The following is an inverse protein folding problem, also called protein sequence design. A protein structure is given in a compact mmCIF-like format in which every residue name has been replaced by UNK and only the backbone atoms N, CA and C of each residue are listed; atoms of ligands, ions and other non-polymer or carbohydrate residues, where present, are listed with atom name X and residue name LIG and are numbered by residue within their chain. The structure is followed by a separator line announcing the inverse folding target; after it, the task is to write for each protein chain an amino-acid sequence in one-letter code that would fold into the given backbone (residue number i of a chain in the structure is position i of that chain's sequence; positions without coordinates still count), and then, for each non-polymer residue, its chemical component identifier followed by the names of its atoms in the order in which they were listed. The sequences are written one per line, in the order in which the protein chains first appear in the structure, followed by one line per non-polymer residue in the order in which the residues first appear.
data_IF_620541008771
#
_entry.id   IF_620541008771
#
_cell.length_a   1.000
_cell.length_b   1.000
_cell.length_c   1.000
_cell.angle_alpha   90.00
_cell.angle_beta   90.00
_cell.angle_gamma   90.00
#
_symmetry.space_group_name_H-M   'P 1'
#
loop_
_entity.id
_entity.type
_entity.pdbx_description
1 polymer ?
#
# COMPACT_ATOMS: atom_id res chain seq x y z
N UNK A 1 13.18 5.93 35.18
CA UNK A 1 12.32 4.94 36.04
C UNK A 1 12.86 5.51 37.39
N UNK A 2 14.07 5.53 37.74
CA UNK A 2 14.52 6.10 39.70
C UNK A 2 13.66 7.33 39.97
N UNK A 3 13.89 8.28 38.88
CA UNK A 3 13.56 9.96 39.08
C UNK A 3 11.93 9.66 39.61
N UNK A 4 11.17 9.20 38.74
CA UNK A 4 9.67 9.33 38.96
C UNK A 4 9.31 8.30 39.87
N UNK A 5 10.07 6.69 40.40
CA UNK A 5 9.47 6.51 41.49
C UNK A 5 9.90 7.02 42.23
N UNK A 6 11.14 8.13 42.47
CA UNK A 6 11.59 8.99 44.37
C UNK A 6 10.42 10.31 44.27
N UNK A 7 9.95 10.13 43.00
CA UNK A 7 8.95 11.84 43.15
C UNK A 7 7.65 11.11 43.31
N UNK A 8 7.13 9.91 43.28
CA UNK A 8 5.87 9.18 44.06
C UNK A 8 5.61 8.79 44.94
N UNK A 9 6.89 8.41 45.57
CA UNK A 9 7.35 7.68 46.93
C UNK A 9 8.17 8.60 47.94
N UNK A 10 7.88 10.10 47.30
CA UNK A 10 8.51 10.72 48.48
C UNK A 10 7.57 10.95 49.69
N UNK A 11 6.63 10.75 49.46
CA UNK A 11 6.18 10.71 50.87
C UNK A 11 6.36 9.53 51.77
N UNK A 12 7.08 8.29 51.78
CA UNK A 12 7.69 7.46 52.36
C UNK A 12 9.00 7.76 53.22
N UNK A 13 9.47 8.76 52.12
CA UNK A 13 11.21 9.01 52.13
C UNK A 13 10.87 10.14 53.28
N UNK A 14 9.53 10.81 53.16
CA UNK A 14 9.41 11.89 54.39
C UNK A 14 8.92 11.73 55.59
N UNK A 15 8.04 10.25 55.45
CA UNK A 15 7.78 9.61 56.86
C UNK A 15 8.69 9.02 57.48
N UNK A 16 9.39 8.06 56.59
CA UNK A 16 10.98 7.79 57.31
C UNK A 16 11.62 9.17 57.97
N UNK A 17 12.37 10.09 57.47
CA UNK A 17 13.05 10.92 58.37
C UNK A 17 12.17 11.29 58.89
N UNK A 18 10.97 11.61 59.49
CA UNK A 18 10.25 12.22 60.40
C UNK A 18 9.98 11.15 62.07
N UNK A 19 10.12 9.69 61.37
CA UNK A 19 10.32 8.90 61.83
C UNK A 19 12.11 8.83 62.53
N UNK A 20 13.19 9.12 61.79
CA UNK A 20 14.48 9.00 62.71
C UNK A 20 14.75 10.47 63.32
N UNK A 21 14.18 11.65 62.87
CA UNK A 21 14.03 12.86 63.86
C UNK A 21 13.44 12.83 65.16
N UNK A 22 12.42 11.75 65.20
CA UNK A 22 11.52 11.55 66.70
C UNK A 22 12.87 10.35 67.83
N UNK A 23 13.35 9.61 66.83
CA UNK A 23 14.80 8.97 67.65
C UNK A 23 15.56 9.68 68.10
N UNK A 24 15.83 10.46 67.40
CA UNK A 24 17.44 11.37 68.00
C UNK A 24 16.57 12.97 68.67
N UNK A 25 15.47 13.02 68.79
CA UNK A 25 14.70 13.94 69.52
C UNK A 25 14.69 13.39 71.10
N UNK A 26 14.23 12.39 71.30
CA UNK A 26 14.08 11.28 72.10
C UNK A 26 15.32 10.86 72.89
N UNK A 27 16.47 10.88 71.90
CA UNK A 27 17.83 10.77 72.67
C UNK A 27 18.39 11.87 73.43
N UNK A 28 17.82 13.31 72.49
CA UNK A 28 18.54 14.34 73.01
C UNK A 28 17.63 14.40 74.50
N UNK A 29 16.25 14.29 74.71
CA UNK A 29 15.51 14.54 75.86
C UNK A 29 15.94 13.67 77.03
N UNK A 30 16.10 12.47 76.97
CA UNK A 30 16.38 11.68 78.27
C UNK A 30 17.92 11.30 78.08
N UNK A 31 17.90 11.70 78.96
CA UNK A 31 19.78 11.36 79.63
C UNK A 31 20.11 9.83 80.01
N UNK A 32 18.90 9.71 80.12
CA UNK A 32 19.07 7.12 80.20
C UNK A 32 19.54 7.14 78.52
N UNK A 33 19.33 7.43 78.31
CA UNK A 33 19.04 6.96 76.62
C UNK A 33 20.13 7.80 75.88
N UNK A 34 21.45 6.61 75.63
CA UNK A 34 22.67 6.78 74.74
C UNK A 34 22.64 7.81 73.47
N UNK A 35 23.79 9.07 73.09
CA UNK A 35 23.12 9.22 71.97
C UNK A 35 24.08 7.99 70.63
N UNK A 36 24.96 7.10 71.42
CA UNK A 36 25.21 6.47 70.05
C UNK A 36 24.54 5.27 69.93
N UNK A 37 23.27 4.70 71.15
CA UNK A 37 22.40 3.78 71.08
C UNK A 37 21.35 4.43 70.04
N UNK A 38 21.17 5.33 69.66
CA UNK A 38 20.36 6.35 68.98
C UNK A 38 20.85 6.04 67.40
N UNK A 39 22.20 6.22 67.56
CA UNK A 39 22.91 6.13 65.82
C UNK A 39 22.73 4.71 65.19
N UNK A 40 22.85 3.65 66.71
CA UNK A 40 23.03 2.29 66.16
C UNK A 40 21.83 2.06 65.25
N UNK A 41 20.52 2.41 66.24
CA UNK A 41 19.15 1.89 65.82
C UNK A 41 18.76 2.61 64.48
N UNK A 42 19.09 4.00 64.04
CA UNK A 42 19.09 4.90 62.96
C UNK A 42 19.83 4.08 61.35
N UNK A 43 21.54 3.60 62.06
CA UNK A 43 21.77 2.56 60.87
C UNK A 43 21.15 1.52 60.76
N UNK A 44 20.99 0.69 61.53
CA UNK A 44 19.57 -0.36 61.22
C UNK A 44 18.42 0.00 60.65
N UNK A 45 17.63 0.57 60.78
CA UNK A 45 16.49 1.65 59.95
C UNK A 45 16.68 1.48 58.60
N UNK A 46 17.62 2.30 58.63
CA UNK A 46 18.40 2.83 57.66
C UNK A 46 18.72 1.90 56.09
N UNK A 47 19.22 0.67 57.07
CA UNK A 47 19.11 -0.46 55.89
C UNK A 47 17.89 -1.59 55.47
N UNK A 48 17.31 -1.63 56.85
CA UNK A 48 16.01 -2.01 56.55
C UNK A 48 15.20 -0.90 55.77
N UNK A 49 15.09 -0.02 55.71
CA UNK A 49 14.30 1.02 54.73
C UNK A 49 15.02 0.99 52.81
N UNK A 50 16.30 0.65 53.00
CA UNK A 50 16.97 0.63 51.63
C UNK A 50 16.24 -0.04 50.89
N UNK A 51 16.47 -1.78 51.98
CA UNK A 51 16.00 -3.24 50.90
C UNK A 51 14.39 -2.98 51.10
N UNK A 52 13.63 -2.22 51.62
CA UNK A 52 12.54 -2.43 51.03
C UNK A 52 12.03 -1.41 50.45
N UNK A 53 12.84 -0.21 50.20
CA UNK A 53 12.49 0.62 49.06
C UNK A 53 13.45 0.08 47.89
N UNK A 54 14.68 -0.82 47.77
CA UNK A 54 14.65 -1.64 46.34
C UNK A 54 13.62 -2.93 46.11
N UNK A 55 13.27 -3.39 47.37
CA UNK A 55 12.11 -4.27 46.79
C UNK A 55 11.24 -3.86 46.41
N UNK A 56 10.64 -2.85 46.59
CA UNK A 56 9.41 -1.85 45.57
C UNK A 56 9.32 -1.43 44.10
N UNK A 57 10.76 -1.33 44.45
CA UNK A 57 11.40 -0.38 43.25
C UNK A 57 11.55 -1.35 42.12
N UNK A 58 11.84 -2.92 42.29
CA UNK A 58 12.18 -3.67 41.28
C UNK A 58 10.58 -4.31 41.27
N UNK A 59 9.88 -4.12 42.05
CA UNK A 59 8.60 -4.69 41.89
C UNK A 59 7.63 -3.67 40.94
N UNK A 60 7.38 -2.64 40.97
CA UNK A 60 6.57 -1.28 40.38
C UNK A 60 7.12 -1.15 39.18
N UNK A 61 8.32 -1.08 39.09
CA UNK A 61 9.07 -0.53 37.72
C UNK A 61 9.27 -1.44 36.76
N UNK A 62 8.75 -2.57 36.97
CA UNK A 62 9.06 -3.87 35.85
C UNK A 62 7.61 -3.47 34.59
N UNK A 63 6.52 -3.41 35.44
CA UNK A 63 5.63 -2.63 34.54
C UNK A 63 5.53 -2.07 33.89
N UNK A 64 5.81 -1.04 34.44
CA UNK A 64 5.72 0.33 33.67
C UNK A 64 6.75 0.47 32.84
N UNK A 65 7.86 0.27 33.09
CA UNK A 65 8.83 -0.42 31.99
C UNK A 65 8.74 -1.11 30.91
N UNK A 66 7.68 -2.12 31.04
CA UNK A 66 7.15 -2.88 29.90
C UNK A 66 6.67 -2.02 28.78
N UNK A 67 5.32 -1.27 29.26
CA UNK A 67 4.84 -0.45 28.74
C UNK A 67 4.89 0.49 28.41
N UNK A 68 6.65 1.78 28.60
CA UNK A 68 7.60 2.16 27.85
C UNK A 68 7.89 1.60 26.95
N UNK A 69 8.18 1.00 27.06
CA UNK A 69 9.53 0.16 26.04
C UNK A 69 8.50 -0.23 24.79
N UNK A 70 7.04 -0.38 24.69
CA UNK A 70 5.78 -0.60 23.70
C UNK A 70 5.88 -2.51 23.58
N UNK A 71 6.56 -3.09 24.58
CA UNK A 71 6.35 -4.43 24.82
C UNK A 71 4.89 -4.90 24.43
N UNK A 72 4.77 -6.32 23.16
CA UNK A 72 3.13 -6.58 23.16
C UNK A 72 2.60 -7.14 24.56
N UNK A 73 1.21 -6.85 24.50
CA UNK A 73 0.29 -6.51 25.52
C UNK A 73 0.30 -8.29 26.43
N UNK A 74 0.50 -9.29 24.95
CA UNK A 74 0.16 -10.58 25.25
C UNK A 74 2.03 -11.18 26.16
N UNK A 75 3.25 -10.37 25.78
CA UNK A 75 3.92 -10.90 26.56
C UNK A 75 3.77 -10.03 27.69
N UNK A 76 3.30 -9.10 28.57
CA UNK A 76 2.80 -8.99 29.93
C UNK A 76 2.41 -9.08 30.70
N UNK A 77 1.61 -10.64 29.91
CA UNK A 77 0.25 -11.45 30.60
C UNK A 77 1.19 -12.21 30.87
N UNK A 78 2.19 -12.86 30.02
CA UNK A 78 2.19 -14.29 29.77
C UNK A 78 3.39 -13.82 31.41
N UNK A 79 4.40 -12.82 31.28
CA UNK A 79 5.78 -12.39 32.52
C UNK A 79 4.88 -12.53 33.63
N UNK A 80 3.83 -12.23 34.00
CA UNK A 80 2.56 -11.89 35.09
C UNK A 80 3.46 -10.71 35.92
N UNK A 81 3.71 -9.73 34.99
CA UNK A 81 4.26 -8.36 35.38
C UNK A 81 3.13 -7.34 36.13
N UNK A 82 1.77 -7.95 35.84
CA UNK A 82 0.88 -7.01 36.49
C UNK A 82 0.25 -7.83 38.10
N UNK A 83 1.40 -7.62 38.89
CA UNK A 83 1.44 -8.19 40.08
C UNK A 83 0.33 -7.31 41.29
N UNK A 84 0.30 -5.71 40.91
CA UNK A 84 -0.40 -4.62 42.00
C UNK A 84 -2.11 -5.36 41.50
N UNK A 85 -2.34 -4.90 42.14
CA UNK A 85 -4.10 -4.30 42.10
C UNK A 85 -4.56 -3.53 40.80
N UNK A 86 -4.18 -2.55 40.97
CA UNK A 86 -4.12 -0.97 40.19
C UNK A 86 -3.46 -1.92 38.82
N UNK A 87 -2.13 -2.48 38.54
CA UNK A 87 -1.33 -2.74 37.80
C UNK A 87 -2.67 -3.25 37.01
N UNK A 88 -3.32 -4.59 37.14
CA UNK A 88 -4.10 -5.36 36.84
C UNK A 88 -5.33 -4.56 36.17
N UNK A 89 -5.98 -3.50 37.16
CA UNK A 89 -6.77 -2.09 36.29
C UNK A 89 -6.78 -1.60 34.95
N UNK A 90 -5.17 -1.35 34.77
CA UNK A 90 -4.81 -0.53 33.66
C UNK A 90 -4.35 -1.49 32.91
N UNK A 91 -3.85 -3.06 32.84
CA UNK A 91 -3.74 -3.80 32.33
C UNK A 91 -5.02 -4.65 31.18
N UNK A 92 -5.82 -4.99 32.10
CA UNK A 92 -7.01 -5.14 31.95
C UNK A 92 -8.04 -4.37 30.76
N UNK A 93 -8.05 -2.89 31.17
CA UNK A 93 -8.27 -1.52 29.96
C UNK A 93 -7.35 -1.76 29.05
N UNK A 94 -5.98 -2.01 28.89
CA UNK A 94 -5.68 -1.71 27.62
C UNK A 94 -5.87 -2.92 26.92
N UNK A 95 -6.02 -4.31 27.64
CA UNK A 95 -6.69 -5.30 26.89
C UNK A 95 -7.87 -5.56 26.20
N UNK A 96 -8.84 -4.71 26.89
CA UNK A 96 -9.93 -3.96 26.57
C UNK A 96 -10.36 -3.18 25.14
N UNK A 97 -9.20 -2.36 25.93
CA UNK A 97 -9.31 -1.20 24.39
C UNK A 97 -8.31 -1.90 22.85
N UNK A 98 -7.16 -2.68 23.16
CA UNK A 98 -6.61 -3.20 22.38
C UNK A 98 -7.30 -4.31 21.24
N UNK A 99 -8.28 -5.12 22.28
CA UNK A 99 -9.11 -6.16 21.53
C UNK A 99 -10.48 -5.09 20.57
N UNK A 100 -11.25 -4.29 21.38
CA UNK A 100 -11.92 -3.15 20.50
C UNK A 100 -11.14 -2.82 19.37
N UNK A 101 -10.15 -2.06 19.50
CA UNK A 101 -9.53 -1.83 18.84
C UNK A 101 -9.43 -2.62 17.04
N UNK A 102 -8.65 -3.56 17.48
CA UNK A 102 -8.69 -4.95 16.81
C UNK A 102 -10.39 -5.53 16.14
N UNK A 103 -10.85 -5.26 16.77
CA UNK A 103 -12.16 -5.44 16.37
C UNK A 103 -12.75 -4.12 15.43
N UNK A 104 -12.39 -3.24 15.67
CA UNK A 104 -12.90 -2.13 14.64
C UNK A 104 -12.44 -2.03 13.71
N UNK A 105 -11.20 -2.37 13.47
CA UNK A 105 -10.04 -2.63 12.52
C UNK A 105 -10.57 -3.80 11.41
N UNK A 106 -10.99 -5.08 12.43
CA UNK A 106 -11.57 -5.99 11.47
C UNK A 106 -12.45 -5.67 10.41
N UNK A 107 -13.45 -5.45 11.14
CA UNK A 107 -14.69 -4.99 10.48
C UNK A 107 -14.69 -3.92 9.74
N UNK A 108 -13.84 -2.87 9.63
CA UNK A 108 -13.85 -1.84 8.84
C UNK A 108 -13.44 -2.57 7.49
N UNK A 109 -11.93 -3.67 7.80
CA UNK A 109 -11.30 -4.08 6.63
C UNK A 109 -12.43 -5.18 6.07
N UNK A 110 -13.45 -5.38 6.57
CA UNK A 110 -14.58 -6.48 6.15
C UNK A 110 -15.19 -5.66 5.26
N UNK A 111 -15.89 -4.76 5.78
CA UNK A 111 -16.42 -3.93 5.01
C UNK A 111 -15.90 -3.46 3.66
N UNK A 112 -14.87 -2.88 4.02
CA UNK A 112 -13.88 -2.11 2.96
C UNK A 112 -13.97 -3.42 1.57
N UNK A 113 -13.69 -4.53 2.13
CA UNK A 113 -13.61 -6.05 1.16
C UNK A 113 -14.94 -6.07 0.33
N UNK A 114 -16.19 -5.76 1.23
CA UNK A 114 -17.18 -6.33 0.95
C UNK A 114 -17.65 -5.08 -0.48
N UNK A 115 -17.75 -4.16 0.02
CA UNK A 115 -17.94 -2.98 -1.06
C UNK A 115 -16.97 -3.00 -2.17
N UNK A 116 -15.52 -3.39 -1.95
CA UNK A 116 -15.15 -3.85 -3.18
C UNK A 116 -15.32 -5.13 -4.19
N UNK A 117 -15.86 -6.18 -3.71
CA UNK A 117 -16.39 -7.13 -4.25
C UNK A 117 -18.01 -7.20 -4.88
N UNK A 118 -18.87 -6.28 -4.36
CA UNK A 118 -19.79 -5.47 -4.73
C UNK A 118 -19.59 -4.98 -5.47
N UNK A 119 -19.09 -3.85 -6.22
CA UNK A 119 -18.26 -3.29 -7.08
C UNK A 119 -17.75 -3.86 -8.39
N UNK A 120 -17.26 -5.55 -7.77
CA UNK A 120 -16.75 -6.23 -9.00
C UNK A 120 -17.79 -6.76 -9.32
N UNK A 121 -18.92 -7.17 -8.96
CA UNK A 121 -20.18 -7.92 -9.17
C UNK A 121 -21.20 -6.73 -9.66
N UNK A 122 -21.45 -5.47 -9.39
CA UNK A 122 -21.81 -4.80 -10.26
C UNK A 122 -21.32 -4.15 -11.88
N UNK A 123 -19.98 -3.83 -12.02
CA UNK A 123 -19.37 -3.98 -13.71
C UNK A 123 -19.61 -5.43 -14.58
N UNK A 124 -19.56 -6.40 -13.08
CA UNK A 124 -19.80 -7.60 -14.41
C UNK A 124 -21.54 -7.43 -14.79
N UNK A 125 -21.93 -7.05 -14.02
CA UNK A 125 -23.91 -7.17 -14.38
C UNK A 125 -23.73 -6.65 -15.39
N UNK A 126 -23.07 -5.01 -14.85
CA UNK A 126 -22.64 -3.93 -16.04
C UNK A 126 -22.39 -4.18 -17.65
N UNK A 127 -21.72 -5.43 -18.10
CA UNK A 127 -20.73 -5.56 -18.85
C UNK A 127 -22.03 -6.30 -20.06
N UNK A 128 -22.82 -7.23 -19.51
CA UNK A 128 -23.73 -7.60 -19.88
C UNK A 128 -24.70 -6.88 -20.92
N UNK A 129 -25.59 -6.10 -20.14
CA UNK A 129 -26.66 -5.20 -21.12
C UNK A 129 -25.23 -4.24 -22.31
N UNK A 130 -24.51 -3.95 -21.56
CA UNK A 130 -22.98 -3.40 -22.49
C UNK A 130 -22.79 -4.19 -23.94
N UNK A 131 -22.55 -5.49 -23.65
CA UNK A 131 -22.65 -6.46 -24.71
C UNK A 131 -23.60 -6.70 -25.68
N UNK A 132 -24.86 -6.35 -24.95
CA UNK A 132 -26.49 -7.22 -25.47
C UNK A 132 -26.58 -5.40 -26.76
N UNK A 133 -26.16 -4.75 -25.87
CA UNK A 133 -26.17 -3.00 -26.92
C UNK A 133 -25.24 -3.11 -28.09
N UNK A 134 -24.02 -4.16 -27.42
CA UNK A 134 -23.07 -4.16 -29.23
C UNK A 134 -23.81 -5.03 -30.21
N UNK A 135 -24.31 -5.71 -29.95
CA UNK A 135 -25.17 -6.85 -30.55
C UNK A 135 -26.03 -6.33 -31.61
N UNK A 136 -26.94 -5.36 -30.88
CA UNK A 136 -27.94 -4.45 -31.47
C UNK A 136 -27.42 -3.54 -32.28
N UNK A 137 -26.18 -3.18 -31.87
CA UNK A 137 -25.36 -1.69 -32.60
C UNK A 137 -25.33 -2.62 -34.00
N UNK A 138 -24.83 -3.56 -33.75
CA UNK A 138 -23.72 -4.01 -35.02
C UNK A 138 -25.09 -4.30 -36.02
N UNK A 139 -26.23 -4.57 -35.63
CA UNK A 139 -27.56 -4.57 -36.69
C UNK A 139 -28.23 -3.13 -37.25
N UNK A 140 -27.18 -2.35 -37.33
CA UNK A 140 -28.26 -1.05 -37.64
C UNK A 140 -27.15 -0.72 -38.80
N UNK A 141 -27.85 -0.42 -39.90
CA UNK A 141 -27.62 -0.47 -41.19
C UNK A 141 -27.20 1.48 -41.48
N UNK A 142 -27.75 2.36 -41.23
CA UNK A 142 -27.43 3.50 -41.29
C UNK A 142 -25.88 3.92 -40.72
N UNK A 143 -25.27 3.93 -41.68
CA UNK A 143 -23.69 3.96 -41.58
C UNK A 143 -22.92 5.24 -40.22
N UNK A 144 -23.56 6.51 -40.57
CA UNK A 144 -23.23 7.57 -39.96
C UNK A 144 -24.16 7.29 -38.22
N UNK A 145 -25.17 6.95 -37.72
CA UNK A 145 -25.66 6.71 -37.02
C UNK A 145 -24.90 5.73 -35.78
N UNK A 146 -24.55 4.53 -36.53
CA UNK A 146 -24.25 2.66 -36.12
C UNK A 146 -22.57 3.53 -35.45
N UNK A 147 -22.01 4.45 -36.32
CA UNK A 147 -20.52 5.07 -36.02
C UNK A 147 -20.78 6.20 -34.92
N UNK A 148 -21.64 7.15 -34.47
CA UNK A 148 -21.79 7.41 -33.41
C UNK A 148 -22.08 6.95 -32.04
N UNK A 149 -22.73 6.17 -32.48
CA UNK A 149 -23.29 5.25 -31.46
C UNK A 149 -21.96 3.82 -30.70
N UNK A 150 -21.75 3.57 -31.92
CA UNK A 150 -20.82 2.42 -31.23
C UNK A 150 -19.49 3.25 -30.84
N UNK A 151 -19.40 4.69 -31.01
CA UNK A 151 -18.23 5.37 -30.49
C UNK A 151 -18.80 5.77 -28.93
N UNK A 152 -19.85 6.13 -28.64
CA UNK A 152 -20.44 6.10 -27.20
C UNK A 152 -20.61 4.80 -26.41
N UNK A 153 -20.67 3.32 -26.97
CA UNK A 153 -20.39 2.06 -26.62
C UNK A 153 -19.23 2.30 -26.13
N UNK A 154 -17.93 2.40 -26.82
CA UNK A 154 -16.58 1.95 -26.81
C UNK A 154 -15.85 2.96 -25.46
N UNK A 155 -16.73 3.96 -25.40
CA UNK A 155 -16.12 5.04 -24.54
C UNK A 155 -17.12 4.35 -23.32
N UNK A 156 -18.31 3.50 -23.06
CA UNK A 156 -18.29 3.48 -21.65
C UNK A 156 -18.05 1.86 -21.14
N UNK A 157 -17.56 1.00 -22.15
CA UNK A 157 -16.83 0.18 -22.21
C UNK A 157 -15.74 0.25 -21.60
N UNK A 158 -14.93 1.13 -21.94
CA UNK A 158 -13.30 1.85 -22.00
C UNK A 158 -13.79 2.11 -20.23
N UNK A 159 -14.87 2.97 -20.19
CA UNK A 159 -14.63 4.08 -18.41
C UNK A 159 -15.17 2.58 -17.74
N UNK A 160 -15.70 1.37 -17.96
CA UNK A 160 -16.08 0.64 -17.03
C UNK A 160 -14.80 -0.67 -16.51
N UNK A 161 -13.87 -0.80 -17.84
CA UNK A 161 -12.48 -1.46 -17.85
C UNK A 161 -11.64 -1.04 -17.05
N UNK A 162 -11.44 0.52 -16.63
CA UNK A 162 -10.74 1.68 -16.29
C UNK A 162 -11.51 1.35 -14.79
N UNK A 163 -12.31 1.59 -14.45
CA UNK A 163 -12.74 1.22 -13.03
C UNK A 163 -12.32 -0.33 -12.77
N UNK A 164 -12.84 -1.59 -13.27
CA UNK A 164 -12.44 -2.75 -12.92
C UNK A 164 -10.83 -3.04 -12.21
N UNK A 165 -9.93 -2.19 -13.55
CA UNK A 165 -8.71 -2.09 -13.10
C UNK A 165 -7.59 -1.53 -12.20
N UNK A 166 -8.51 -0.35 -11.95
CA UNK A 166 -8.10 0.91 -10.35
C UNK A 166 -8.70 -0.68 -9.26
N UNK A 167 -9.62 -1.02 -9.13
CA UNK A 167 -9.75 -2.09 -8.30
C UNK A 167 -9.55 -3.24 -8.32
N UNK A 168 -8.51 -3.83 -9.33
CA UNK A 168 -7.67 -4.87 -9.00
C UNK A 168 -6.52 -4.79 -8.59
N UNK A 169 -6.09 -3.57 -8.75
CA UNK A 169 -4.87 -2.74 -8.73
C UNK A 169 -4.37 -2.73 -7.04
N UNK A 170 -5.62 -2.11 -6.80
CA UNK A 170 -5.50 -2.24 -5.00
C UNK A 170 -5.62 -3.31 -3.97
N UNK A 171 -5.63 -4.26 -4.75
CA UNK A 171 -5.63 -5.79 -4.12
C UNK A 171 -3.87 -5.89 -3.97
N UNK A 172 -3.25 -6.37 -2.78
CA UNK A 172 -1.92 -6.36 -2.95
C UNK A 172 -1.57 -7.85 -3.45
N UNK A 173 -2.79 -8.39 -4.31
CA UNK A 173 -2.56 -9.67 -4.72
C UNK A 173 -3.05 -9.99 -5.84
N UNK A 174 -2.52 -9.43 -6.98
CA UNK A 174 -2.23 -9.45 -8.29
C UNK A 174 -1.11 -10.49 -8.55
N UNK A 175 -1.63 -12.38 -8.59
CA UNK A 175 -0.93 -13.00 -8.73
C UNK A 175 -0.51 -12.50 -10.50
N UNK A 176 0.09 -12.20 -11.09
CA UNK A 176 0.40 -11.68 -12.51
C UNK A 176 1.23 -13.42 -13.24
N UNK A 177 0.37 -13.50 -14.56
CA UNK A 177 1.22 -14.81 -14.71
C UNK A 177 1.85 -14.49 -15.76
N UNK A 178 3.40 -14.49 -15.87
CA UNK A 178 4.94 -13.73 -16.67
C UNK A 178 4.57 -15.32 -17.79
N UNK A 179 5.03 -14.93 -18.89
CA UNK A 179 5.18 -15.60 -19.82
C UNK A 179 6.11 -14.95 -21.18
N UNK A 180 6.56 -15.60 -22.16
CA UNK A 180 6.56 -14.94 -23.66
C UNK A 180 5.17 -14.89 -24.38
N UNK A 181 5.25 -13.45 -24.58
CA UNK A 181 4.26 -12.93 -25.21
C UNK A 181 4.76 -12.08 -26.81
N UNK A 182 3.70 -12.58 -28.15
CA UNK A 182 4.74 -11.47 -29.30
C UNK A 182 4.03 -9.98 -29.21
N UNK A 183 4.79 -8.94 -28.61
CA UNK A 183 4.25 -7.28 -28.46
C UNK A 183 3.50 -6.92 -29.75
N UNK A 184 3.63 -7.36 -30.89
CA UNK A 184 2.79 -7.08 -31.94
C UNK A 184 1.36 -7.24 -31.99
N UNK A 185 1.20 -8.37 -31.51
CA UNK A 185 -0.20 -9.25 -31.55
C UNK A 185 -0.78 -8.53 -30.55
N UNK A 186 -0.11 -7.83 -29.36
CA UNK A 186 -0.86 -7.18 -28.03
C UNK A 186 -1.80 -6.01 -28.89
N UNK A 187 -0.21 -5.32 -29.24
CA UNK A 187 -0.58 -3.81 -30.07
C UNK A 187 -1.30 -4.11 -30.85
N UNK A 188 -1.90 -4.48 -31.94
CA UNK A 188 -2.80 -5.13 -33.16
C UNK A 188 -4.36 -5.03 -32.20
N UNK A 189 -4.51 -6.11 -31.26
CA UNK A 189 -5.27 -6.36 -30.54
C UNK A 189 -6.01 -4.97 -30.12
N UNK A 190 -5.12 -4.28 -28.70
CA UNK A 190 -5.84 -2.81 -28.10
C UNK A 190 -5.79 -1.72 -29.39
N UNK A 191 -4.94 -2.03 -30.88
CA UNK A 191 -5.88 -0.92 -31.85
C UNK A 191 -7.31 -1.35 -32.20
N UNK A 192 -7.47 -2.46 -32.55
CA UNK A 192 -8.89 -3.25 -32.83
C UNK A 192 -9.89 -2.93 -31.72
N UNK A 193 -9.43 -2.67 -30.99
CA UNK A 193 -10.29 -2.09 -29.13
C UNK A 193 -10.46 -0.89 -29.73
N UNK A 194 -9.34 -0.02 -30.27
CA UNK A 194 -10.15 1.41 -30.40
C UNK A 194 -10.37 1.94 -31.61
N UNK A 195 -10.82 1.27 -32.32
CA UNK A 195 -10.62 1.29 -33.67
C UNK A 195 -11.96 2.50 -34.01
N UNK A 196 -12.94 2.33 -33.11
CA UNK A 196 -14.18 2.78 -33.01
C UNK A 196 -14.14 4.79 -32.93
N UNK A 197 -13.29 4.68 -32.06
CA UNK A 197 -12.20 6.36 -31.60
C UNK A 197 -12.10 6.84 -32.75
N UNK A 198 -10.75 5.72 -32.83
CA UNK A 198 -9.91 6.44 -34.05
C UNK A 198 -10.61 6.77 -35.42
N UNK A 199 -11.73 5.87 -35.54
CA UNK A 199 -12.45 5.95 -37.17
C UNK A 199 -13.33 7.34 -37.19
N UNK A 200 -13.87 7.58 -35.74
CA UNK A 200 -14.53 8.95 -35.52
C UNK A 200 -13.85 10.02 -35.42
N UNK A 201 -12.50 10.32 -34.80
CA UNK A 201 -11.47 10.94 -34.77
C UNK A 201 -11.22 11.26 -36.26
N UNK A 202 -10.48 10.03 -37.20
CA UNK A 202 -9.93 10.06 -38.45
C UNK A 202 -8.61 10.22 -38.06
N UNK A 203 -8.34 9.45 -37.09
CA UNK A 203 -6.70 9.22 -36.51
C UNK A 203 -6.50 7.76 -36.88
N UNK A 204 -5.26 7.33 -37.81
CA UNK A 204 -4.59 6.38 -37.98
C UNK A 204 -3.41 5.54 -37.37
N UNK A 205 -3.00 5.05 -37.60
CA UNK A 205 -1.63 4.20 -37.14
C UNK A 205 -0.46 3.91 -37.86
N UNK A 206 0.80 4.53 -37.78
CA UNK A 206 2.41 4.33 -38.24
C UNK A 206 2.43 2.95 -37.64
N UNK A 207 2.51 1.78 -37.73
CA UNK A 207 2.68 1.00 -36.76
C UNK A 207 4.35 -0.02 -37.30
N UNK A 208 5.11 0.27 -36.79
CA UNK A 208 6.68 -0.42 -36.92
C UNK A 208 7.22 -1.35 -35.85
N UNK A 209 6.34 -2.12 -36.07
CA UNK A 209 6.87 -3.18 -34.98
C UNK A 209 7.40 -5.06 -35.68
N UNK A 210 7.92 -4.89 -35.22
CA UNK A 210 8.64 -6.21 -35.72
C UNK A 210 7.81 -7.28 -35.07
N UNK A 211 8.66 -8.83 -34.72
CA UNK A 211 7.86 -10.13 -34.18
C UNK A 211 8.52 -10.49 -32.76
N UNK A 212 8.94 -9.40 -32.44
CA UNK A 212 9.60 -9.21 -30.96
C UNK A 212 8.46 -9.77 -30.19
N UNK A 213 9.87 -11.02 -29.22
CA UNK A 213 8.81 -11.57 -28.05
C UNK A 213 9.01 -11.11 -26.76
N UNK A 214 8.13 -10.43 -25.79
CA UNK A 214 8.85 -9.76 -24.40
C UNK A 214 7.77 -10.75 -23.06
N UNK A 215 8.60 -10.74 -22.04
CA UNK A 215 8.54 -11.74 -21.44
C UNK A 215 7.57 -10.62 -20.17
N UNK A 216 6.82 -11.27 -20.24
CA UNK A 216 5.52 -10.42 -19.05
C UNK A 216 3.86 -10.99 -18.64
N UNK A 217 3.00 -10.03 -18.13
CA UNK A 217 1.91 -10.95 -18.14
C UNK A 217 1.09 -9.69 -19.49
N UNK A 218 0.69 -10.85 -20.03
CA UNK A 218 -0.24 -10.31 -21.01
C UNK A 218 -1.50 -9.69 -20.93
N UNK A 219 -1.90 -9.93 -20.48
CA UNK A 219 -3.45 -9.09 -19.72
C UNK A 219 -3.22 -7.69 -18.75
N UNK A 220 -1.97 -7.27 -18.28
CA UNK A 220 -1.76 -6.13 -17.94
C UNK A 220 -1.24 -5.84 -18.82
N UNK A 221 0.09 -6.40 -19.39
CA UNK A 221 0.80 -5.46 -20.47
C UNK A 221 -0.01 -4.89 -21.15
N UNK A 222 -1.24 -5.78 -22.01
CA UNK A 222 -2.42 -4.68 -22.86
C UNK A 222 -3.16 -3.91 -22.48
N UNK A 223 -3.37 -3.74 -20.76
CA UNK A 223 -4.04 -2.45 -20.31
C UNK A 223 -2.89 -1.42 -20.21
N UNK A 224 -1.61 -1.94 -19.81
CA UNK A 224 -0.67 -0.33 -20.36
C UNK A 224 -1.13 0.09 -21.53
N UNK A 225 -0.56 -0.77 -23.03
CA UNK A 225 -0.88 -0.55 -24.29
C UNK A 225 -2.29 0.39 -24.22
N UNK A 226 -3.09 -0.32 -23.99
CA UNK A 226 -4.95 0.29 -24.55
C UNK A 226 -4.42 1.58 -23.37
N UNK A 227 -4.17 1.86 -22.06
CA UNK A 227 -4.09 3.47 -21.46
C UNK A 227 -2.97 4.32 -22.49
N UNK A 228 -2.10 3.45 -23.12
CA UNK A 228 -1.33 4.99 -23.62
C UNK A 228 -1.96 5.20 -24.74
N UNK A 229 -2.79 4.51 -26.01
CA UNK A 229 -3.26 4.67 -27.13
C UNK A 229 -4.60 5.18 -26.99
N UNK A 230 -5.57 5.39 -25.63
CA UNK A 230 -6.25 6.05 -25.25
C UNK A 230 -5.69 7.19 -25.13
N UNK A 231 -4.95 7.71 -24.13
CA UNK A 231 -4.23 9.30 -23.81
C UNK A 231 -4.23 9.47 -25.64
N UNK A 232 -3.51 9.13 -26.40
CA UNK A 232 -2.76 8.96 -27.44
C UNK A 232 -3.95 9.58 -28.44
N UNK A 233 -4.80 8.92 -28.71
CA UNK A 233 -6.26 9.34 -29.25
C UNK A 233 -6.97 10.48 -28.44
N UNK A 234 -7.05 10.37 -27.18
CA UNK A 234 -7.68 11.99 -26.73
C UNK A 234 -7.32 13.10 -26.57
N UNK A 235 -5.65 12.94 -27.00
CA UNK A 235 -4.85 14.48 -27.14
C UNK A 235 -4.55 14.78 -28.34
N UNK A 236 -4.38 13.54 -29.37
CA UNK A 236 -4.37 14.20 -30.75
C UNK A 236 -5.10 14.17 -31.85
N UNK A 237 -5.21 15.35 -32.31
CA UNK A 237 -6.21 16.09 -33.55
C UNK A 237 -5.41 15.64 -35.28
N UNK A 238 -6.09 15.38 -35.77
CA UNK A 238 -5.85 15.36 -37.15
C UNK A 238 -4.34 14.84 -37.54
N UNK A 239 -3.89 14.14 -36.68
CA UNK A 239 -2.13 13.33 -37.42
C UNK A 239 -2.03 11.81 -36.69
N UNK A 240 -1.74 10.98 -37.37
CA UNK A 240 -1.53 9.42 -37.12
C UNK A 240 -0.81 9.24 -35.80
N UNK A 241 -0.62 8.05 -34.88
CA UNK A 241 -0.40 7.44 -34.09
C UNK A 241 0.96 6.97 -34.14
N UNK A 242 1.99 7.02 -33.86
CA UNK A 242 3.43 6.07 -34.01
C UNK A 242 3.76 5.25 -33.24
N UNK A 243 3.65 3.78 -33.74
CA UNK A 243 3.72 3.02 -32.58
C UNK A 243 4.90 2.23 -33.26
N UNK A 244 6.39 2.22 -32.74
CA UNK A 244 7.32 1.25 -33.12
C UNK A 244 8.29 0.37 -31.89
N UNK A 245 8.76 0.07 -32.25
CA UNK A 245 9.45 -0.98 -31.38
C UNK A 245 10.96 -0.96 -32.04
N UNK A 246 12.32 -1.18 -31.19
CA UNK A 246 13.52 -1.25 -31.43
C UNK A 246 13.92 -1.94 -30.07
N UNK A 247 15.42 -3.24 -30.18
CA UNK A 247 15.96 -3.03 -29.54
C UNK A 247 17.37 -2.38 -29.02
N UNK A 248 17.47 -2.09 -27.72
CA UNK A 248 18.87 -1.45 -27.35
C UNK A 248 19.45 -2.56 -25.96
N UNK A 249 20.59 -2.58 -26.20
CA UNK A 249 21.05 -3.19 -24.85
C UNK A 249 20.29 -4.33 -24.30
N UNK A 250 20.07 -4.85 -25.56
CA UNK A 250 19.38 -6.21 -25.05
C UNK A 250 18.26 -6.38 -24.65
N UNK A 251 17.51 -5.03 -24.76
CA UNK A 251 16.37 -5.03 -24.03
C UNK A 251 15.01 -4.43 -25.20
N UNK A 252 13.51 -5.12 -24.98
CA UNK A 252 12.44 -4.24 -26.22
C UNK A 252 12.65 -3.17 -25.44
N UNK A 253 12.10 -2.42 -26.97
CA UNK A 253 11.45 -0.66 -26.30
C UNK A 253 10.17 -0.76 -26.95
N UNK A 254 8.94 -0.74 -26.84
CA UNK A 254 8.06 -0.02 -27.35
C UNK A 254 7.88 1.54 -26.95
N UNK A 255 7.74 2.14 -28.45
CA UNK A 255 7.30 3.81 -28.59
C UNK A 255 6.15 4.04 -29.02
N UNK A 256 5.37 4.87 -28.01
CA UNK A 256 4.25 5.16 -28.57
C UNK A 256 3.78 6.66 -28.57
N UNK A 257 4.11 7.51 -29.97
CA UNK A 257 3.66 8.85 -30.08
C UNK A 257 2.99 8.88 -30.36
N UNK A 258 2.45 10.35 -29.56
CA UNK A 258 0.80 11.06 -30.12
C UNK A 258 1.28 12.25 -30.54
N UNK A 259 0.47 13.06 -31.31
CA UNK A 259 1.01 14.65 -31.59
C UNK A 259 0.04 15.44 -31.27
N UNK A 260 -0.63 15.29 -29.83
CA UNK A 260 -0.94 16.11 -29.10
C UNK A 260 -0.67 17.21 -29.07
N UNK A 261 -1.54 18.17 -28.06
CA UNK A 261 -1.05 18.82 -27.59
C UNK A 261 0.22 19.30 -26.40
N UNK A 262 0.75 17.79 -26.00
CA UNK A 262 1.99 17.30 -25.33
C UNK A 262 1.58 18.01 -23.82
N UNK A 263 2.59 18.10 -22.93
CA UNK A 263 2.50 18.28 -21.61
C UNK A 263 3.37 19.52 -21.21
N UNK A 264 3.60 20.09 -20.26
CA UNK A 264 3.99 21.36 -20.10
C UNK A 264 5.00 20.85 -19.03
N UNK A 265 6.82 21.40 -18.97
CA UNK A 265 7.65 20.72 -18.32
C UNK A 265 7.40 20.78 -16.58
N UNK A 266 6.29 22.49 -16.22
CA UNK A 266 6.22 21.63 -14.74
C UNK A 266 5.49 20.45 -14.32
N UNK A 267 4.32 20.12 -15.07
CA UNK A 267 3.49 18.87 -14.82
C UNK A 267 4.02 17.59 -15.42
N UNK A 268 5.06 17.36 -16.01
CA UNK A 268 6.06 15.96 -16.34
C UNK A 268 6.08 15.34 -15.32
N UNK A 269 6.85 16.06 -13.53
CA UNK A 269 7.30 14.75 -12.78
C UNK A 269 5.90 14.82 -12.14
N UNK A 270 4.68 15.00 -12.78
CA UNK A 270 3.36 14.66 -11.76
C UNK A 270 2.48 14.07 -11.99
N UNK A 271 2.58 13.65 -13.53
CA UNK A 271 1.76 13.12 -14.76
C UNK A 271 1.47 11.54 -13.93
N UNK A 272 1.92 10.35 -13.22
CA UNK A 272 1.74 9.53 -12.83
C UNK A 272 1.53 9.74 -11.59
N UNK A 273 0.83 10.97 -10.24
CA UNK A 273 0.59 11.02 -9.64
C UNK A 273 -1.27 10.86 -9.15
N UNK A 274 -1.90 9.46 -8.37
CA UNK A 274 -2.72 9.82 -8.75
C UNK A 274 -3.60 10.92 -8.32
N UNK A 275 -4.79 10.80 -9.61
CA UNK A 275 -5.71 11.52 -9.39
C UNK A 275 -5.33 12.70 -10.41
N UNK A 276 -4.08 12.82 -11.02
CA UNK A 276 -3.49 13.92 -11.28
C UNK A 276 -4.16 14.71 -12.73
N UNK A 277 -4.34 15.58 -12.62
CA UNK A 277 -5.01 16.29 -14.45
C UNK A 277 -4.05 18.05 -14.29
N UNK A 278 -4.22 17.81 -15.61
CA UNK A 278 -3.54 19.06 -16.36
C UNK A 278 -4.56 20.23 -16.48
N UNK A 279 -5.30 21.14 -15.31
CA UNK A 279 -6.84 21.57 -15.06
C UNK A 279 -6.67 22.68 -16.31
N UNK A 280 -5.67 23.14 -17.54
CA UNK A 280 -5.74 24.34 -18.50
C UNK A 280 -7.22 24.20 -19.76
N UNK A 281 -8.05 23.07 -19.60
CA UNK A 281 -9.13 23.73 -20.51
C UNK A 281 -9.82 23.12 -19.53
N UNK A 282 -11.38 23.64 -19.48
CA UNK A 282 -12.39 23.29 -19.24
C UNK A 282 -13.54 22.06 -20.14
N UNK A 283 -12.84 22.09 -21.43
CA UNK A 283 -13.35 20.79 -22.14
C UNK A 283 -12.76 19.37 -21.67
N UNK A 284 -11.75 19.78 -20.89
CA UNK A 284 -11.17 18.48 -20.70
C UNK A 284 -10.97 17.81 -19.10
N UNK A 285 -12.65 18.67 -18.53
CA UNK A 285 -12.82 18.55 -17.13
C UNK A 285 -13.44 17.12 -16.45
N UNK A 286 -13.58 16.08 -17.90
CA UNK A 286 -13.47 14.57 -17.99
C UNK A 286 -12.71 13.62 -16.99
N UNK A 287 -11.04 14.25 -17.17
CA UNK A 287 -10.10 13.15 -17.45
C UNK A 287 -10.27 12.95 -15.50
N UNK A 288 -10.01 11.79 -15.24
CA UNK A 288 -10.09 11.15 -13.59
C UNK A 288 -8.66 11.36 -12.74
N UNK A 289 -7.89 11.42 -13.65
CA UNK A 289 -5.97 11.30 -13.67
C UNK A 289 -5.83 9.92 -13.49
N UNK A 290 -6.52 9.13 -13.36
CA UNK A 290 -6.18 7.95 -12.63
C UNK A 290 -5.61 7.11 -13.97
N UNK A 291 -5.31 7.30 -15.22
CA UNK A 291 -4.54 6.15 -15.98
C UNK A 291 -3.45 5.86 -16.15
N UNK A 292 -2.66 7.15 -15.99
CA UNK A 292 -1.27 7.37 -15.85
C UNK A 292 -0.51 6.81 -14.81
N UNK A 293 -1.81 7.23 -13.68
CA UNK A 293 -1.28 6.36 -12.70
C UNK A 293 -1.72 4.95 -12.42
N UNK A 294 -2.36 4.31 -12.84
CA UNK A 294 -2.75 3.05 -13.40
C UNK A 294 -1.40 2.22 -14.30
N UNK A 295 -0.99 3.07 -15.16
CA UNK A 295 0.21 2.34 -15.81
C UNK A 295 1.34 2.27 -15.26
N UNK A 296 1.92 3.30 -14.53
CA UNK A 296 2.91 3.28 -13.44
C UNK A 296 3.27 1.64 -12.41
N UNK A 297 1.53 1.87 -11.83
CA UNK A 297 1.32 0.68 -10.97
C UNK A 297 1.52 -0.78 -11.45
N UNK A 298 1.18 -0.69 -12.87
CA UNK A 298 1.10 -1.87 -13.43
C UNK A 298 2.58 -2.25 -13.85
N UNK A 299 3.79 -1.24 -14.81
CA UNK A 299 4.40 -1.57 -14.75
C UNK A 299 5.61 -2.09 -14.14
N UNK A 300 5.52 -1.23 -12.71
CA UNK A 300 6.10 -1.46 -11.66
C UNK A 300 5.92 -2.94 -11.19
N UNK A 301 4.56 -3.53 -11.04
CA UNK A 301 4.45 -4.76 -10.98
C UNK A 301 4.90 -5.85 -12.11
N UNK A 302 4.88 -5.26 -12.97
CA UNK A 302 5.52 -6.22 -14.27
C UNK A 302 7.00 -6.10 -14.76
N UNK A 303 8.11 -5.12 -13.58
CA UNK A 303 9.12 -5.01 -14.21
C UNK A 303 9.38 -4.43 -15.50
N UNK A 304 8.62 -3.46 -16.22
CA UNK A 304 8.63 -2.28 -17.21
C UNK A 304 9.07 -1.10 -16.65
N UNK A 305 9.78 -0.95 -17.50
CA UNK A 305 10.00 1.00 -16.93
C UNK A 305 9.39 1.92 -17.90
N UNK A 306 8.70 2.96 -17.84
CA UNK A 306 7.87 3.42 -18.22
C UNK A 306 8.82 5.29 -17.97
N UNK A 307 8.89 5.58 -19.56
CA UNK A 307 9.84 6.98 -19.72
C UNK A 307 8.71 7.91 -20.90
N UNK A 308 8.73 9.33 -20.19
CA UNK A 308 8.08 9.69 -21.10
C UNK A 308 8.30 10.99 -21.49
N UNK A 309 8.78 11.44 -22.63
CA UNK A 309 9.41 12.36 -23.26
C UNK A 309 8.28 13.36 -23.59
N UNK A 310 8.09 14.97 -23.32
CA UNK A 310 6.59 15.84 -23.99
C UNK A 310 7.61 16.90 -24.24
N UNK A 311 7.04 17.68 -25.69
CA UNK A 311 7.11 19.13 -25.72
C UNK A 311 5.82 19.89 -25.69
N UNK A 312 5.47 20.39 -25.20
CA UNK A 312 4.02 21.30 -24.80
C UNK A 312 3.55 21.97 -26.70
N UNK A 313 2.91 21.56 -26.96
CA UNK A 313 2.61 21.80 -28.46
C UNK A 313 2.49 20.99 -29.60
N UNK A 314 4.00 20.19 -29.43
CA UNK A 314 4.18 18.86 -30.27
C UNK A 314 3.77 17.74 -30.43
N UNK A 315 3.53 17.06 -29.39
CA UNK A 315 2.99 15.91 -28.85
C UNK A 315 3.88 15.10 -27.62
N UNK A 316 3.59 13.82 -27.39
CA UNK A 316 4.23 13.15 -26.23
C UNK A 316 4.38 11.71 -26.82
N UNK A 317 6.17 11.35 -26.59
CA UNK A 317 6.72 9.74 -26.46
C UNK A 317 6.17 9.06 -25.30
N UNK A 318 5.76 8.37 -24.98
CA UNK A 318 5.79 7.26 -24.36
C UNK A 318 6.65 5.80 -24.42
N UNK A 319 7.74 5.47 -24.14
CA UNK A 319 8.69 4.76 -23.94
C UNK A 319 7.96 3.44 -22.86
N UNK A 320 8.01 2.21 -23.13
CA UNK A 320 8.23 1.37 -22.49
C UNK A 320 9.24 0.34 -22.87
N UNK A 321 9.96 0.02 -21.44
CA UNK A 321 11.39 -0.72 -21.33
C UNK A 321 10.66 -1.90 -21.09
N UNK A 322 11.14 -3.02 -21.47
CA UNK A 322 10.51 -4.38 -21.04
C UNK A 322 11.99 -4.89 -20.49
N UNK A 323 11.93 -5.40 -19.11
CA UNK A 323 12.84 -6.57 -18.22
C UNK A 323 14.05 -7.45 -19.44
N UNK A 324 15.07 -7.71 -19.05
CA UNK A 324 15.97 -8.58 -20.38
C UNK A 324 15.17 -9.73 -19.55
N UNK A 325 15.24 -10.89 -20.49
CA UNK A 325 14.47 -12.54 -20.12
C UNK A 325 15.76 -13.04 -19.04
N UNK A 326 16.51 -12.86 -18.90
CA UNK A 326 17.53 -12.83 -17.53
C UNK A 326 16.75 -12.25 -16.29
N UNK A 327 16.68 -11.53 -16.12
CA UNK A 327 16.55 -10.30 -15.38
C UNK A 327 15.38 -11.13 -14.41
N UNK A 328 14.22 -11.93 -14.64
CA UNK A 328 13.34 -12.42 -14.01
C UNK A 328 13.06 -13.84 -13.58
N UNK A 329 14.02 -14.94 -14.28
CA UNK A 329 14.38 -16.01 -13.96
C UNK A 329 14.90 -16.09 -12.21
N UNK A 330 16.08 -15.18 -11.99
CA UNK A 330 16.21 -15.16 -10.55
C UNK A 330 15.21 -14.73 -9.56
N UNK A 331 13.87 -14.45 -10.01
CA UNK A 331 12.78 -13.73 -8.80
C UNK A 331 12.40 -15.09 -8.45
N UNK A 332 11.43 -16.16 -9.89
CA UNK A 332 10.93 -17.29 -9.61
C UNK A 332 11.60 -17.97 -8.87
N UNK A 333 13.24 -18.73 -8.78
CA UNK A 333 13.54 -19.54 -7.68
C UNK A 333 13.96 -19.05 -6.42
N UNK A 334 13.87 -17.93 -6.24
CA UNK A 334 13.84 -17.26 -4.71
C UNK A 334 12.33 -17.37 -3.86
N UNK A 335 11.34 -17.53 -5.27
CA UNK A 335 9.19 -17.67 -4.72
C UNK A 335 9.15 -19.19 -4.43
N UNK A 336 9.75 -20.29 -5.01
CA UNK A 336 9.48 -21.53 -5.03
C UNK A 336 10.33 -22.17 -4.10
N UNK A 337 11.13 -21.82 -3.66
CA UNK A 337 11.94 -22.07 -2.48
C UNK A 337 11.36 -21.92 -0.64
N UNK A 338 10.50 -20.51 -1.26
CA UNK A 338 9.79 -19.89 0.60
C UNK A 338 8.71 -20.67 0.72
N UNK A 339 7.94 -20.85 -0.51
CA UNK A 339 6.50 -21.83 -0.76
C UNK A 339 6.84 -23.33 0.04
N UNK A 340 8.13 -24.04 0.11
CA UNK A 340 8.38 -25.53 -0.28
C UNK A 340 8.82 -25.32 1.54
N UNK A 341 9.67 -24.36 2.09
CA UNK A 341 9.98 -24.27 3.16
C UNK A 341 8.62 -24.11 4.26
N UNK A 342 7.91 -23.32 4.10
CA UNK A 342 6.83 -22.71 4.97
C UNK A 342 5.34 -24.10 5.33
N UNK A 343 5.65 -24.49 3.96
CA UNK A 343 4.64 -26.05 4.25
C UNK A 343 5.05 -27.07 4.31
N UNK A 344 6.28 -27.34 4.79
CA UNK A 344 6.56 -28.45 5.44
C UNK A 344 7.12 -27.74 7.20
N UNK A 345 7.16 -26.82 7.09
CA UNK A 345 7.11 -26.19 8.98
C UNK A 345 5.95 -26.38 9.45
N UNK A 346 4.42 -26.92 8.55
CA UNK A 346 3.15 -26.93 8.90
C UNK A 346 2.92 -27.99 9.50
N UNK A 347 3.44 -29.11 8.27
CA UNK A 347 2.66 -30.51 8.74
C UNK A 347 3.49 -31.11 10.02
N UNK A 348 5.04 -30.85 9.75
CA UNK A 348 5.36 -31.85 11.15
C UNK A 348 5.27 -30.97 12.60
N UNK A 349 4.19 -29.96 12.88
CA UNK A 349 3.76 -29.59 14.11
C UNK A 349 2.30 -30.25 14.87
N UNK A 350 1.80 -31.01 13.72
CA UNK A 350 0.72 -31.17 14.16
C UNK A 350 0.78 -33.18 14.47
N UNK A 351 2.00 -33.55 14.49
CA UNK A 351 2.33 -35.30 14.77
C UNK A 351 2.58 -35.38 16.07
N UNK A 352 2.77 -33.76 17.00
CA UNK A 352 3.81 -34.50 18.53
C UNK A 352 3.12 -33.92 19.45
N UNK A 353 1.41 -33.56 19.21
CA UNK A 353 0.36 -33.31 20.48
C UNK A 353 -0.40 -34.45 20.73
#
# INVERSE_FOLDING_TARGET
MIKSFLKEKWIWILLFIVMQATILLTSWLDIAFSFKSALYLIGINLIIFIVFIWLIYTRETRFYSALKNDIPIKEIEHKELNQSTYEKIVFDYIQLYDERTRRTIHNQNKEIQATKNDLLDWIHEVKTPITAMKLLLDQIEEQDLKKNLLYEWSRIDYLLDQQLYIRRLSSKSNDFYFGHYALKEMVIKEIQHARNISMAKGIGYDIQIEDEKVYTDEKWCRTVIRQLISNALKYTENKDIIISTYEQHGQTYLKIQDFGRGIKARDLPRIFERGFTSTTNRRESTATGMGLYLVKEITEGLSIKVNVKSTYGEGTTVLLIFPQPNDLTTVEHSSDKNVTSNMKMYDESKEEL
#
